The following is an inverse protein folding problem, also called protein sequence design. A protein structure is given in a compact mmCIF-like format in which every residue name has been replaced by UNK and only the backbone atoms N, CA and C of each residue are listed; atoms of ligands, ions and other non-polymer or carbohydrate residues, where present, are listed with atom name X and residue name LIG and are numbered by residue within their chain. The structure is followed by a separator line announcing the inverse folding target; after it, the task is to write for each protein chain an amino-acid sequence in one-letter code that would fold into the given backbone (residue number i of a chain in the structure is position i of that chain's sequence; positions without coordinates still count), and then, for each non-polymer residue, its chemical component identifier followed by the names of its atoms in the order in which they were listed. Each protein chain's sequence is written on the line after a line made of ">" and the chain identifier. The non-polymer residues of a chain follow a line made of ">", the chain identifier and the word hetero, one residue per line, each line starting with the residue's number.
data_IF_551134160940
#
_entry.id   IF_551134160940
#
_cell.length_a   1.000
_cell.length_b   1.000
_cell.length_c   1.000
_cell.angle_alpha   90.00
_cell.angle_beta   90.00
_cell.angle_gamma   90.00
#
_symmetry.space_group_name_H-M   'P 1'
#
loop_
_entity.id
_entity.type
_entity.pdbx_description
1 polymer ?
#
# COMPACT_ATOMS: atom_id res chain seq x y z
N UNK A 1 -6.87 2.60 -14.69
CA UNK A 1 -7.42 1.65 -15.41
C UNK A 1 -8.67 0.81 -15.86
N UNK A 2 -9.35 0.18 -14.79
CA UNK A 2 -10.50 -0.19 -14.54
C UNK A 2 -12.09 0.78 -15.62
N UNK A 3 -12.27 1.61 -15.29
CA UNK A 3 -12.96 2.89 -15.72
C UNK A 3 -12.58 3.28 -17.82
N UNK A 4 -11.59 3.21 -17.74
CA UNK A 4 -10.88 3.37 -18.74
C UNK A 4 -10.84 2.07 -20.16
N UNK A 5 -10.46 1.62 -19.22
CA UNK A 5 -10.77 -0.19 -20.55
C UNK A 5 -12.25 -0.28 -20.51
N UNK A 6 -13.45 0.61 -20.11
CA UNK A 6 -14.60 0.73 -20.88
C UNK A 6 -14.81 0.78 -22.41
N UNK A 7 -13.70 2.07 -22.80
CA UNK A 7 -13.50 2.39 -23.74
C UNK A 7 -12.53 2.52 -24.74
N UNK A 8 -11.13 2.06 -24.04
CA UNK A 8 -9.57 2.13 -24.44
C UNK A 8 -9.01 0.42 -24.27
N UNK A 9 -8.56 0.24 -25.11
CA UNK A 9 -7.53 -0.89 -24.46
C UNK A 9 -6.14 -0.01 -23.96
N UNK A 10 -6.52 -1.17 -22.52
CA UNK A 10 -5.14 -0.44 -21.56
C UNK A 10 -4.66 -2.10 -20.91
N UNK A 11 -3.37 -1.33 -20.85
CA UNK A 11 -2.37 -2.61 -20.00
C UNK A 11 -1.27 -1.65 -19.23
N UNK A 12 -1.55 -2.71 -17.91
CA UNK A 12 -0.98 -2.30 -17.15
C UNK A 12 0.33 -2.70 -17.56
N UNK A 13 1.88 -2.29 -16.14
CA UNK A 13 2.79 -2.58 -15.79
C UNK A 13 3.17 -2.49 -14.74
N UNK A 14 3.84 -3.08 -13.87
CA UNK A 14 4.01 -3.25 -12.35
C UNK A 14 5.18 -4.09 -12.23
N UNK A 15 6.44 -3.54 -11.79
CA UNK A 15 7.59 -4.57 -11.23
C UNK A 15 7.24 -5.19 -9.98
N UNK A 16 6.32 -5.39 -9.29
CA UNK A 16 6.03 -6.24 -8.18
C UNK A 16 5.53 -7.71 -8.96
N UNK A 17 5.74 -8.46 -8.02
CA UNK A 17 5.26 -9.72 -8.34
C UNK A 17 3.52 -10.48 -8.41
N UNK A 18 3.35 -9.20 -7.67
CA UNK A 18 1.71 -9.46 -7.37
C UNK A 18 1.10 -8.06 -7.61
N UNK A 19 0.14 -8.09 -7.76
CA UNK A 19 -1.09 -6.41 -7.61
C UNK A 19 -1.29 -6.44 -6.20
N UNK A 20 -1.40 -5.30 -6.26
CA UNK A 20 -2.07 -4.48 -5.26
C UNK A 20 -0.70 -3.79 -4.37
N UNK A 21 0.59 -2.96 -4.76
CA UNK A 21 1.20 -2.15 -4.51
C UNK A 21 1.19 -2.28 -2.85
N UNK A 22 0.87 -1.24 -2.52
CA UNK A 22 1.13 -1.10 -0.79
C UNK A 22 -0.10 -1.63 0.00
N UNK A 23 -0.86 -2.20 -0.70
CA UNK A 23 -2.33 -3.11 -0.24
C UNK A 23 -1.92 -4.75 -0.29
N UNK A 24 -0.38 -4.67 -0.40
CA UNK A 24 -0.10 -6.07 -1.35
C UNK A 24 -0.47 -6.73 0.43
N UNK A 25 -0.75 -8.37 0.18
CA UNK A 25 -0.79 -9.64 0.50
C UNK A 25 0.14 -10.63 0.53
N UNK A 26 1.22 -10.91 1.86
CA UNK A 26 2.67 -11.87 1.53
C UNK A 26 1.63 -13.12 1.73
N UNK A 27 1.51 -13.83 0.77
CA UNK A 27 1.54 -15.35 1.38
C UNK A 27 2.52 -16.16 1.53
N UNK A 28 2.68 -17.12 2.80
CA UNK A 28 3.76 -17.82 3.43
C UNK A 28 3.04 -19.38 2.99
N UNK A 29 3.73 -20.46 3.12
CA UNK A 29 3.85 -21.86 3.19
C UNK A 29 2.78 -22.30 3.96
N UNK A 30 1.81 -23.22 3.78
CA UNK A 30 0.39 -23.35 4.44
C UNK A 30 -0.83 -22.52 4.86
N UNK A 31 -0.74 -22.01 3.57
CA UNK A 31 -1.73 -21.05 3.20
C UNK A 31 -2.37 -20.17 4.32
N UNK A 32 -1.22 -19.72 5.07
CA UNK A 32 -1.13 -18.09 5.90
C UNK A 32 -0.58 -17.38 5.08
N UNK A 33 -1.07 -16.18 5.39
CA UNK A 33 -0.54 -15.19 5.07
C UNK A 33 -0.44 -13.84 5.80
N UNK A 34 0.42 -12.55 5.59
CA UNK A 34 -0.41 -11.39 6.00
C UNK A 34 -0.25 -9.91 5.02
N UNK A 35 -0.88 -9.26 5.51
CA UNK A 35 -0.97 -7.69 5.29
C UNK A 35 0.45 -6.79 4.89
N UNK A 36 1.01 -7.01 4.64
CA UNK A 36 2.16 -6.50 5.26
C UNK A 36 2.84 -5.13 4.94
N UNK A 37 1.93 -4.15 4.00
CA UNK A 37 1.49 -3.27 3.53
C UNK A 37 0.44 -2.59 4.09
N UNK A 38 -0.93 -2.12 3.70
CA UNK A 38 -1.60 -1.47 4.12
C UNK A 38 -2.58 -2.27 5.36
N UNK A 39 -2.54 -2.45 6.71
CA UNK A 39 -3.70 -3.41 7.45
C UNK A 39 -4.83 -3.51 6.79
N UNK A 40 -5.57 -2.12 7.37
CA UNK A 40 -7.05 -2.03 6.81
C UNK A 40 -7.18 -0.63 6.70
N UNK A 41 -8.43 -0.20 5.87
CA UNK A 41 -8.54 1.18 5.68
C UNK A 41 -10.18 1.86 6.20
N UNK A 42 -10.36 2.88 6.41
CA UNK A 42 -11.66 3.41 6.90
C UNK A 42 -12.18 4.12 5.70
N UNK A 43 -13.38 4.05 5.35
CA UNK A 43 -13.55 5.00 4.47
C UNK A 43 -14.58 6.28 5.08
N UNK A 44 -13.98 7.07 4.18
CA UNK A 44 -14.30 8.76 4.75
C UNK A 44 -15.58 9.03 3.91
N UNK A 45 -15.14 9.74 2.70
CA UNK A 45 -16.24 10.49 1.75
C UNK A 45 -17.19 9.36 1.51
N UNK A 46 -18.57 9.55 1.29
CA UNK A 46 -19.94 9.08 0.59
C UNK A 46 -19.88 8.43 -0.67
N UNK A 47 -19.31 8.91 -1.45
CA UNK A 47 -18.65 8.14 -2.67
C UNK A 47 -17.53 6.58 -2.76
N UNK A 48 -16.82 6.56 -1.95
CA UNK A 48 -15.87 5.62 -1.16
C UNK A 48 -16.47 4.88 -0.06
N UNK A 49 -17.68 5.70 0.98
CA UNK A 49 -18.54 4.51 1.50
C UNK A 49 -19.21 3.43 0.29
N UNK A 50 -19.97 4.22 -0.66
CA UNK A 50 -20.84 3.52 -1.53
C UNK A 50 -20.11 2.43 -2.00
N UNK A 51 -18.95 2.65 -2.75
CA UNK A 51 -17.91 1.93 -3.18
C UNK A 51 -17.70 0.58 -2.40
N UNK A 52 -17.22 1.14 -1.07
CA UNK A 52 -16.40 -0.09 -0.12
C UNK A 52 -17.91 -1.18 -0.02
N UNK A 53 -19.42 -0.54 0.46
CA UNK A 53 -20.27 -1.26 0.89
C UNK A 53 -20.94 -2.15 -0.82
N UNK A 54 -20.43 -1.29 -2.02
CA UNK A 54 -20.98 -2.78 -2.95
C UNK A 54 -19.96 -3.72 -3.29
N UNK A 55 -18.44 -3.56 -2.82
CA UNK A 55 -18.08 -4.96 -2.73
C UNK A 55 -17.39 -5.53 -0.90
N UNK A 56 -18.06 -4.98 -0.49
CA UNK A 56 -18.83 -5.90 1.04
C UNK A 56 -19.79 -6.76 0.81
N UNK A 57 -21.01 -6.32 0.15
CA UNK A 57 -22.11 -7.06 -0.55
C UNK A 57 -21.30 -7.72 -1.73
N UNK A 58 -20.69 -8.04 -2.35
CA UNK A 58 -19.82 -8.26 -3.30
C UNK A 58 -18.86 -10.03 -2.59
N UNK A 59 -18.97 -9.41 -1.33
CA UNK A 59 -17.99 -10.80 -0.59
C UNK A 59 -16.42 -10.38 -0.95
N UNK A 60 -15.89 -9.18 -1.98
CA UNK A 60 -14.54 -9.21 -1.83
C UNK A 60 -13.93 -8.47 -0.31
N UNK A 61 -14.73 -7.37 0.18
CA UNK A 61 -14.26 -6.62 1.19
C UNK A 61 -15.04 -7.51 2.51
N UNK A 62 -14.41 -6.88 3.40
CA UNK A 62 -15.39 -7.66 5.07
C UNK A 62 -14.78 -6.69 6.06
N UNK A 63 -15.63 -6.38 6.69
CA UNK A 63 -15.15 -5.38 8.14
C UNK A 63 -14.08 -6.22 8.62
N UNK A 64 -13.33 -5.83 9.78
CA UNK A 64 -12.63 -6.23 10.72
C UNK A 64 -12.93 -5.58 12.17
N UNK A 65 -13.60 -6.65 12.77
CA UNK A 65 -14.19 -6.53 14.04
C UNK A 65 -12.94 -6.82 15.07
N UNK A 66 -13.14 -6.92 16.41
CA UNK A 66 -12.33 -6.67 17.77
C UNK A 66 -12.07 -5.94 18.26
N UNK A 67 -10.79 -6.19 19.27
CA UNK A 67 -10.79 -5.54 19.90
C UNK A 67 -9.03 -4.39 19.72
N UNK A 68 -8.74 -3.55 19.36
CA UNK A 68 -7.42 -2.55 18.68
C UNK A 68 -7.76 -1.56 19.94
N UNK A 69 -6.45 -1.70 20.56
CA UNK A 69 -6.30 -1.35 22.15
C UNK A 69 -4.80 -0.13 21.63
N UNK A 70 -4.85 0.77 22.12
CA UNK A 70 -4.10 2.06 22.30
C UNK A 70 -3.01 1.92 23.31
N UNK A 71 -2.13 1.58 23.59
CA UNK A 71 -1.13 1.33 24.69
C UNK A 71 -0.18 2.82 24.64
N UNK A 72 0.12 3.03 25.99
CA UNK A 72 0.80 3.89 26.93
C UNK A 72 0.33 5.67 25.64
N UNK A 73 -0.71 5.31 25.36
CA UNK A 73 -1.17 6.83 24.48
C UNK A 73 -2.54 7.61 24.86
N UNK A 74 -2.31 8.67 24.79
CA UNK A 74 -3.21 9.51 25.11
C UNK A 74 -4.29 9.52 24.23
N UNK A 75 -3.98 8.79 22.82
CA UNK A 75 -4.89 8.75 21.79
C UNK A 75 -6.06 7.58 22.03
N UNK A 76 -7.28 7.88 22.29
CA UNK A 76 -8.28 6.77 22.17
C UNK A 76 -8.74 6.71 21.20
N UNK A 77 -9.38 5.10 21.25
CA UNK A 77 -9.87 4.57 19.88
C UNK A 77 -11.11 5.34 19.18
N UNK A 78 -10.93 5.62 18.22
CA UNK A 78 -12.22 6.66 17.86
C UNK A 78 -13.29 4.83 17.09
N UNK A 79 -13.90 4.82 17.70
CA UNK A 79 -15.11 3.62 17.84
C UNK A 79 -15.96 3.93 16.35
N UNK A 80 -15.80 4.97 16.55
CA UNK A 80 -17.05 5.11 14.91
C UNK A 80 -16.21 5.15 13.30
N UNK A 81 -15.07 4.67 13.44
CA UNK A 81 -14.37 4.26 12.03
C UNK A 81 -14.43 2.51 12.03
N UNK A 82 -15.36 2.23 11.10
CA UNK A 82 -14.85 0.70 11.08
C UNK A 82 -13.95 0.69 9.69
N UNK A 83 -13.26 -0.37 10.08
CA UNK A 83 -11.95 -1.25 9.50
C UNK A 83 -12.79 -2.02 8.46
N UNK A 84 -11.84 -1.50 7.35
CA UNK A 84 -12.41 -2.65 6.09
C UNK A 84 -11.23 -3.24 5.94
N UNK A 85 -11.38 -4.76 5.37
CA UNK A 85 -10.51 -5.29 4.77
C UNK A 85 -10.58 -5.99 3.51
N UNK A 86 -9.51 -6.80 2.63
CA UNK A 86 -9.94 -7.36 1.88
C UNK A 86 -10.23 -8.67 2.56
N UNK A 87 -11.29 -9.78 2.07
CA UNK A 87 -11.38 -10.60 2.64
C UNK A 87 -10.64 -11.97 2.63
N UNK A 88 -9.54 -12.05 1.65
CA UNK A 88 -8.57 -13.36 1.56
C UNK A 88 -7.08 -12.43 2.06
N UNK A 89 -7.01 -11.13 1.30
CA UNK A 89 -5.73 -9.86 1.59
C UNK A 89 -6.34 -8.69 0.65
N UNK A 90 -5.60 -7.47 1.77
CA UNK A 90 -6.16 -5.84 1.52
C UNK A 90 -5.84 -6.06 -0.40
N UNK A 91 -5.11 -6.62 -0.57
CA UNK A 91 -4.69 -6.88 -2.57
C UNK A 91 -6.10 -7.82 -3.27
N UNK A 92 -6.84 -8.04 -2.70
CA UNK A 92 -8.50 -8.14 -3.39
C UNK A 92 -8.85 -6.94 -3.82
N UNK A 93 -9.15 -6.17 -3.09
CA UNK A 93 -9.81 -4.54 -4.23
C UNK A 93 -8.69 -4.39 -5.30
N UNK A 94 -7.72 -4.59 -5.56
CA UNK A 94 -7.04 -4.55 -6.81
C UNK A 94 -6.98 -5.06 -7.55
N UNK A 95 -6.80 -6.81 -7.48
CA UNK A 95 -7.51 -7.90 -8.21
C UNK A 95 -8.65 -7.71 -8.88
N UNK A 96 -9.71 -7.11 -7.95
CA UNK A 96 -11.70 -6.87 -8.34
C UNK A 96 -11.36 -6.06 -9.48
N UNK A 97 -10.88 -4.78 -9.21
CA UNK A 97 -10.63 -4.08 -10.36
C UNK A 97 -9.83 -3.99 -11.57
N UNK A 98 -8.87 -4.93 -11.49
CA UNK A 98 -8.34 -5.49 -12.33
C UNK A 98 -8.47 -6.43 -13.29
N UNK A 99 -9.45 -7.69 -12.68
CA UNK A 99 -9.64 -8.72 -13.21
C UNK A 99 -9.73 -8.92 -14.81
N UNK A 100 -10.59 -7.67 -15.53
CA UNK A 100 -10.35 -7.60 -17.42
C UNK A 100 -9.19 -7.27 -17.81
N UNK A 101 -8.13 -6.89 -16.97
CA UNK A 101 -7.14 -5.94 -17.40
C UNK A 101 -6.01 -6.55 -17.69
N UNK A 102 -5.20 -6.69 -18.84
CA UNK A 102 -4.13 -6.74 -18.90
C UNK A 102 -3.05 -6.46 -18.04
N UNK A 103 -1.87 -7.58 -17.43
CA UNK A 103 -1.21 -6.78 -16.49
C UNK A 103 0.01 -7.36 -16.31
N UNK A 104 0.89 -6.80 -17.11
CA UNK A 104 1.93 -7.45 -16.88
C UNK A 104 3.05 -6.94 -15.13
N UNK A 105 3.13 -8.14 -14.86
CA UNK A 105 3.83 -7.80 -13.74
C UNK A 105 5.75 -8.25 -13.90
N UNK A 106 6.68 -7.62 -12.38
CA UNK A 106 7.88 -8.47 -12.36
C UNK A 106 8.27 -7.33 -14.12
N UNK A 107 7.99 -6.29 -14.32
CA UNK A 107 8.10 -5.84 -15.84
C UNK A 107 8.69 -3.97 -15.01
N UNK A 108 9.58 -3.61 -14.94
CA UNK A 108 9.78 -2.09 -14.66
C UNK A 108 10.18 -1.14 -15.51
N UNK A 109 9.14 -0.10 -15.63
CA UNK A 109 9.76 1.09 -16.42
C UNK A 109 11.05 1.51 -16.11
N UNK A 110 11.81 1.34 -17.10
CA UNK A 110 12.78 2.58 -16.78
C UNK A 110 12.98 3.90 -17.62
N UNK A 111 12.68 4.00 -18.49
CA UNK A 111 12.85 5.77 -19.21
C UNK A 111 11.15 5.24 -19.85
N UNK A 112 11.10 7.09 -20.14
CA UNK A 112 9.96 6.86 -21.17
C UNK A 112 10.33 8.81 -22.05
N UNK A 113 10.14 8.07 -23.46
CA UNK A 113 10.40 9.31 -24.59
C UNK A 113 8.84 9.50 -25.12
N UNK A 114 8.96 10.32 -25.59
CA UNK A 114 7.85 11.82 -26.67
C UNK A 114 8.42 11.78 -27.43
N UNK A 115 7.59 11.05 -28.66
CA UNK A 115 8.07 11.43 -30.16
C UNK A 115 7.07 11.38 -30.99
N UNK A 116 6.54 12.02 -31.91
CA UNK A 116 5.64 11.54 -32.59
C UNK A 116 3.91 11.48 -32.46
N UNK A 117 4.19 12.20 -31.49
CA UNK A 117 2.63 11.89 -30.43
C UNK A 117 2.40 10.85 -30.20
N UNK A 118 3.87 10.09 -29.74
CA UNK A 118 3.38 8.96 -28.94
C UNK A 118 4.77 8.79 -27.97
N UNK A 119 3.98 7.63 -26.85
CA UNK A 119 4.85 7.49 -25.83
C UNK A 119 5.70 6.18 -26.25
N UNK A 120 7.00 6.34 -25.76
CA UNK A 120 7.76 5.08 -25.87
C UNK A 120 8.22 4.82 -24.71
N UNK A 121 8.07 3.24 -24.01
CA UNK A 121 8.34 3.54 -22.56
C UNK A 121 9.25 1.72 -22.93
N UNK A 122 10.61 2.18 -21.88
CA UNK A 122 11.58 1.02 -22.37
C UNK A 122 11.54 0.45 -20.74
N UNK A 123 11.76 -0.75 -20.90
CA UNK A 123 11.57 -1.82 -19.40
C UNK A 123 12.95 -2.38 -19.13
N UNK A 124 12.78 -2.99 -17.93
CA UNK A 124 13.86 -3.66 -17.34
C UNK A 124 14.37 -4.81 -17.82
N UNK A 125 13.30 -5.15 -19.38
CA UNK A 125 14.11 -6.36 -20.11
C UNK A 125 14.56 -5.81 -21.58
N UNK A 126 14.85 -4.62 -21.65
CA UNK A 126 15.63 -4.05 -22.80
C UNK A 126 14.31 -3.75 -24.18
N UNK A 127 12.95 -4.40 -23.48
CA UNK A 127 12.41 -3.80 -24.69
C UNK A 127 11.40 -2.46 -24.73
N UNK A 128 11.23 -1.72 -25.83
CA UNK A 128 10.37 -0.44 -25.81
C UNK A 128 9.11 -0.94 -26.91
N UNK A 129 8.31 -0.50 -25.63
CA UNK A 129 6.65 -0.42 -26.25
C UNK A 129 6.66 0.91 -26.59
N UNK A 130 5.07 1.31 -27.40
CA UNK A 130 4.60 2.24 -27.50
C UNK A 130 3.30 2.72 -27.45
N UNK A 131 2.99 3.90 -27.15
CA UNK A 131 1.53 4.08 -26.34
C UNK A 131 0.49 5.35 -26.53
N UNK A 132 -0.28 5.56 -27.34
CA UNK A 132 -0.65 7.19 -27.27
C UNK A 132 -0.97 7.79 -26.20
N UNK A 133 -0.91 7.44 -25.20
CA UNK A 133 -1.03 7.96 -23.65
C UNK A 133 -0.65 6.79 -22.44
N UNK A 134 -0.54 7.73 -21.41
CA UNK A 134 0.55 6.82 -20.36
C UNK A 134 -0.27 7.50 -19.21
N UNK A 135 -0.14 6.97 -18.37
CA UNK A 135 -0.74 7.23 -16.51
C UNK A 135 0.09 6.50 -15.52
N UNK A 136 1.29 7.35 -15.32
CA UNK A 136 1.95 7.20 -13.85
C UNK A 136 1.26 6.91 -12.89
N UNK A 137 1.62 5.83 -11.61
CA UNK A 137 0.86 6.10 -10.51
C UNK A 137 1.77 5.47 -9.52
N UNK A 138 3.23 5.40 -9.88
CA UNK A 138 4.49 5.43 -9.21
C UNK A 138 4.44 6.34 -7.88
N UNK A 139 4.92 5.81 -6.40
CA UNK A 139 5.16 7.26 -5.82
C UNK A 139 6.20 8.18 -6.27
N UNK A 140 6.02 9.56 -5.74
CA UNK A 140 6.30 10.78 -6.45
C UNK A 140 7.92 10.77 -6.27
N UNK A 141 9.28 10.38 -5.95
CA UNK A 141 10.09 10.18 -6.27
C UNK A 141 10.42 9.54 -7.23
N UNK A 142 9.77 8.27 -7.63
CA UNK A 142 9.94 7.21 -8.81
C UNK A 142 9.22 7.96 -9.97
N UNK A 143 8.56 8.82 -9.95
CA UNK A 143 7.37 9.74 -10.90
C UNK A 143 8.40 10.48 -11.18
N UNK A 144 8.93 11.23 -10.55
CA UNK A 144 9.80 12.49 -10.37
C UNK A 144 11.09 12.17 -11.68
N UNK A 145 11.76 10.85 -11.05
CA UNK A 145 12.97 10.19 -11.42
C UNK A 145 12.49 9.99 -13.17
N UNK A 146 11.37 9.35 -13.44
CA UNK A 146 10.65 8.86 -14.81
C UNK A 146 10.20 10.38 -15.78
N UNK A 147 9.58 11.37 -15.42
CA UNK A 147 8.52 12.62 -15.65
C UNK A 147 9.02 13.77 -15.85
N UNK A 148 10.41 13.73 -15.11
CA UNK A 148 10.12 15.25 -14.62
C UNK A 148 10.70 16.29 -16.05
N UNK A 149 11.08 15.80 -17.21
CA UNK A 149 10.95 16.54 -18.39
C UNK A 149 10.16 16.50 -19.48
N UNK A 150 8.66 15.84 -18.97
CA UNK A 150 7.29 16.09 -19.85
C UNK A 150 6.68 16.79 -18.85
N UNK A 151 6.50 17.29 -17.50
CA UNK A 151 5.99 17.85 -16.70
C UNK A 151 6.33 19.08 -15.88
N UNK A 152 5.46 19.92 -16.00
CA UNK A 152 5.25 21.53 -15.80
C UNK A 152 6.33 21.39 -14.48
N UNK A 153 7.21 22.36 -14.23
CA UNK A 153 8.43 22.64 -13.28
C UNK A 153 7.27 22.87 -11.87
N UNK A 154 6.50 23.68 -12.36
CA UNK A 154 5.68 24.08 -10.74
C UNK A 154 4.96 22.94 -10.46
N UNK A 155 4.51 21.91 -11.11
CA UNK A 155 4.07 20.72 -10.59
C UNK A 155 5.68 19.59 -9.67
N UNK A 156 6.37 19.22 -10.46
CA UNK A 156 7.52 18.71 -10.16
C UNK A 156 8.32 19.12 -9.13
N UNK A 157 8.13 20.31 -8.99
CA UNK A 157 9.22 20.91 -7.67
C UNK A 157 8.47 21.15 -6.47
N UNK A 158 7.04 21.17 -6.86
CA UNK A 158 7.19 20.90 -5.26
C UNK A 158 7.61 19.89 -4.36
N UNK A 159 7.50 20.45 -2.81
CA UNK A 159 8.16 19.53 -1.75
C UNK A 159 7.50 18.69 -1.06
N UNK A 160 7.54 17.53 -1.99
CA UNK A 160 6.74 16.72 -1.40
C UNK A 160 7.64 15.48 -0.77
N UNK A 161 7.69 14.91 0.37
CA UNK A 161 8.28 13.97 1.26
C UNK A 161 7.33 12.74 1.51
N UNK A 162 8.09 11.46 1.34
CA UNK A 162 7.90 10.17 1.63
C UNK A 162 8.35 9.52 2.31
N UNK A 163 7.59 8.98 3.60
CA UNK A 163 8.37 8.46 4.87
C UNK A 163 8.34 6.58 4.48
N UNK A 164 9.20 6.48 5.13
CA UNK A 164 9.68 5.21 5.14
C UNK A 164 8.65 3.59 6.49
N UNK A 165 8.58 3.20 5.73
CA UNK A 165 7.93 2.03 6.81
C UNK A 165 8.90 0.72 7.10
N UNK A 166 9.49 0.09 8.12
CA UNK A 166 9.52 -1.45 8.19
C UNK A 166 8.56 -2.31 8.72
N UNK A 167 8.31 -3.09 7.80
CA UNK A 167 7.48 -4.39 8.59
C UNK A 167 8.48 -5.59 8.98
N UNK A 168 7.78 -5.83 9.83
CA UNK A 168 8.13 -7.37 10.21
C UNK A 168 6.90 -7.92 10.66
N UNK A 169 7.01 -9.79 9.86
CA UNK A 169 5.85 -10.46 9.59
C UNK A 169 6.17 -11.41 10.35
N UNK A 170 5.88 -11.96 11.99
CA UNK A 170 5.88 -13.06 12.48
C UNK A 170 5.04 -13.76 12.94
N UNK A 171 5.51 -15.41 12.84
CA UNK A 171 4.31 -16.72 13.18
C UNK A 171 5.25 -16.64 14.93
N UNK A 172 4.47 -17.07 15.98
CA UNK A 172 4.66 -17.71 16.79
C UNK A 172 3.98 -18.59 17.58
N UNK A 173 4.28 -19.14 18.62
CA UNK A 173 3.21 -20.36 19.12
C UNK A 173 1.95 -19.73 19.32
N UNK A 174 1.09 -20.62 19.68
CA UNK A 174 -0.41 -20.29 19.88
C UNK A 174 -0.57 -19.97 21.24
N UNK A 175 -0.44 -18.51 21.41
CA UNK A 175 -1.62 -18.22 23.07
C UNK A 175 -2.18 -17.57 23.19
N UNK A 176 -2.98 -17.68 24.59
CA UNK A 176 -3.72 -17.09 24.91
C UNK A 176 -4.57 -15.83 23.97
N UNK A 177 -6.31 -16.10 23.94
CA UNK A 177 -6.87 -14.84 22.95
C UNK A 177 -6.13 -13.18 23.38
N UNK A 178 -5.88 -12.94 22.31
CA UNK A 178 -5.03 -11.96 21.76
C UNK A 178 -6.31 -10.66 21.08
N UNK A 179 -5.49 -9.29 21.68
CA UNK A 179 -6.54 -8.40 21.33
C UNK A 179 -6.08 -7.94 19.65
N UNK A 180 -7.34 -7.61 18.60
CA UNK A 180 -6.88 -8.00 16.56
C UNK A 180 -5.62 -6.63 16.60
N UNK A 181 -5.32 -5.37 17.44
CA UNK A 181 -4.36 -5.08 17.63
C UNK A 181 -3.84 -3.93 18.18
N UNK A 182 -2.79 -3.79 18.34
CA UNK A 182 -2.09 -2.75 19.50
C UNK A 182 -1.85 -0.86 18.36
N UNK A 183 -1.66 -0.12 18.93
CA UNK A 183 -1.21 1.19 18.77
C UNK A 183 -0.39 1.23 19.64
N UNK A 184 1.15 1.35 19.70
CA UNK A 184 2.36 1.81 20.40
C UNK A 184 2.51 3.54 20.26
N UNK A 185 2.52 4.26 21.32
CA UNK A 185 3.54 5.23 21.45
C UNK A 185 4.49 5.07 22.40
N UNK A 186 5.50 4.90 21.05
CA UNK A 186 6.94 4.66 21.37
C UNK A 186 7.92 4.59 19.86
N UNK A 187 8.74 4.74 20.27
CA UNK A 187 10.30 5.38 19.51
C UNK A 187 10.27 4.48 17.96
N UNK A 188 9.91 3.43 18.00
CA UNK A 188 10.64 2.22 17.00
C UNK A 188 9.70 1.35 16.26
N UNK A 189 8.38 1.06 17.80
CA UNK A 189 7.34 0.16 16.85
C UNK A 189 5.94 0.75 17.24
N UNK A 190 4.96 1.35 16.16
CA UNK A 190 3.97 2.11 16.00
C UNK A 190 2.96 1.71 15.96
N UNK A 191 3.02 0.03 15.58
CA UNK A 191 1.80 -0.78 15.43
C UNK A 191 1.74 -2.00 15.31
N UNK A 192 1.08 -2.84 15.43
CA UNK A 192 0.80 -4.27 15.83
C UNK A 192 -0.30 -4.75 15.54
N UNK A 193 -0.13 -5.88 14.05
CA UNK A 193 -2.17 -6.14 14.17
C UNK A 193 -1.94 -8.17 13.71
N UNK A 194 -2.99 -8.90 14.37
CA UNK A 194 -2.94 -10.16 14.65
C UNK A 194 -3.99 -10.62 13.00
N UNK A 195 -3.23 -11.08 12.40
CA UNK A 195 -3.97 -11.82 11.55
C UNK A 195 -5.04 -12.96 11.34
N UNK A 196 -4.76 -13.49 12.70
CA UNK A 196 -5.78 -14.61 12.57
C UNK A 196 -7.24 -14.18 13.40
N UNK A 197 -7.32 -12.53 13.75
CA UNK A 197 -7.97 -12.16 14.08
C UNK A 197 -9.31 -11.31 12.73
N UNK A 198 -8.56 -11.16 11.41
CA UNK A 198 -8.81 -10.87 10.50
C UNK A 198 -10.01 -12.33 9.76
N UNK A 199 -9.49 -13.39 10.59
CA UNK A 199 -10.73 -14.58 10.27
C UNK A 199 -10.84 -14.86 8.27
N UNK A 200 -9.48 -15.37 7.93
CA UNK A 200 -9.38 -15.20 6.44
C UNK A 200 -9.11 -16.86 6.40
N UNK A 201 -8.12 -17.67 7.14
CA UNK A 201 -7.67 -18.55 7.17
C UNK A 201 -7.61 -19.12 8.96
N UNK A 202 -7.29 -20.84 8.56
CA UNK A 202 -7.24 -21.29 10.07
C UNK A 202 -5.69 -21.33 10.06
N UNK A 203 -5.00 -21.26 11.43
CA UNK A 203 -3.59 -21.14 11.74
C UNK A 203 -3.69 -21.73 12.89
N UNK A 204 -1.94 -22.94 12.96
CA UNK A 204 -1.66 -23.19 14.10
C UNK A 204 -0.88 -22.40 15.22
N UNK A 205 -0.29 -21.23 14.52
CA UNK A 205 0.55 -20.45 14.82
C UNK A 205 -0.53 -19.30 15.17
N UNK A 206 0.04 -18.14 16.18
CA UNK A 206 -0.37 -16.99 16.13
C UNK A 206 0.76 -15.76 15.28
N UNK A 207 0.00 -14.97 14.25
CA UNK A 207 0.64 -14.57 13.31
C UNK A 207 0.17 -12.98 13.09
N UNK A 208 1.05 -12.13 13.47
CA UNK A 208 1.57 -10.90 14.02
C UNK A 208 2.09 -10.45 13.02
N UNK A 209 1.90 -9.20 12.27
CA UNK A 209 2.67 -8.05 11.31
C UNK A 209 2.47 -6.81 12.71
N UNK A 210 4.10 -6.41 12.81
CA UNK A 210 4.43 -5.46 13.26
C UNK A 210 4.80 -4.26 12.28
N UNK A 211 4.72 -3.27 12.41
CA UNK A 211 4.88 -2.14 12.01
C UNK A 211 5.78 -0.93 12.76
N UNK A 212 6.96 -0.60 12.43
CA UNK A 212 7.41 0.61 12.26
C UNK A 212 7.02 2.04 12.55
N UNK A 213 7.36 3.31 13.01
CA UNK A 213 7.29 4.61 13.11
C UNK A 213 7.67 4.74 11.98
N UNK A 214 7.43 5.76 11.38
CA UNK A 214 8.29 6.50 10.27
C UNK A 214 9.53 7.15 10.55
N UNK A 215 9.92 7.96 12.11
CA UNK A 215 10.75 8.29 12.61
C UNK A 215 11.79 7.09 12.13
N UNK A 216 11.32 6.07 12.99
CA UNK A 216 12.65 5.03 12.98
C UNK A 216 13.23 4.42 11.69
N UNK A 217 12.33 4.32 11.07
CA UNK A 217 12.04 3.59 9.47
C UNK A 217 12.67 4.63 8.68
N UNK A 218 12.62 5.66 8.18
CA UNK A 218 13.41 6.89 7.69
C UNK A 218 14.72 6.74 7.74
N UNK A 219 15.28 6.38 9.44
CA UNK A 219 17.13 6.77 9.47
C UNK A 219 17.35 4.85 8.97
N UNK A 220 16.60 4.08 8.96
CA UNK A 220 16.99 2.78 8.50
C UNK A 220 16.84 2.16 7.53
N UNK A 221 15.76 2.56 6.71
CA UNK A 221 15.48 2.26 5.37
C UNK A 221 16.43 1.93 4.58
N UNK A 222 17.41 2.88 4.40
CA UNK A 222 18.64 2.35 3.40
C UNK A 222 19.17 1.62 3.66
N UNK A 223 19.67 1.39 4.85
CA UNK A 223 20.20 -0.31 5.07
C UNK A 223 19.28 -1.18 5.80
N UNK A 224 17.85 -1.34 5.31
CA UNK A 224 17.17 -2.18 6.26
C UNK A 224 17.33 -3.72 5.48
N UNK A 225 18.43 -3.59 3.56
CA UNK A 225 18.19 -5.00 3.37
C UNK A 225 19.22 -5.55 3.96
N UNK A 226 20.07 -4.80 4.13
CA UNK A 226 21.49 -5.68 5.25
C UNK A 226 20.67 -6.06 6.57
N UNK A 227 20.25 -4.97 7.36
CA UNK A 227 20.15 -5.38 8.61
C UNK A 227 18.53 -6.08 8.74
N UNK A 228 18.33 -6.85 7.88
CA UNK A 228 16.61 -7.05 7.69
C UNK A 228 16.54 -7.90 9.31
N UNK A 229 17.65 -8.72 9.60
CA UNK A 229 17.52 -9.45 10.69
C UNK A 229 17.41 -8.86 12.50
N UNK A 230 18.47 -7.87 12.81
CA UNK A 230 18.32 -7.28 13.47
C UNK A 230 17.28 -6.65 13.62
N UNK A 231 16.83 -5.80 12.61
CA UNK A 231 15.88 -4.70 12.62
C UNK A 231 14.73 -5.37 13.04
N UNK A 232 14.54 -6.69 12.35
CA UNK A 232 13.58 -7.65 13.12
C UNK A 232 13.68 -7.91 14.49
N UNK A 233 14.50 -8.20 15.05
CA UNK A 233 15.01 -8.43 16.56
C UNK A 233 14.45 -7.51 17.47
N UNK A 234 14.87 -6.11 17.33
CA UNK A 234 14.44 -5.36 18.09
C UNK A 234 13.14 -5.23 17.60
N UNK A 235 12.31 -4.72 16.59
CA UNK A 235 11.06 -4.47 16.51
C UNK A 235 10.29 -6.07 17.38
N UNK A 236 10.93 -7.13 17.24
CA UNK A 236 9.87 -7.96 18.11
C UNK A 236 9.96 -8.33 19.73
N UNK A 237 11.39 -7.91 20.06
CA UNK A 237 11.58 -8.05 21.71
C UNK A 237 11.05 -5.82 21.97
N UNK A 238 10.57 -5.10 21.61
CA UNK A 238 9.65 -4.32 21.70
C UNK A 238 8.29 -4.70 21.72
N UNK A 239 7.61 -5.39 20.98
CA UNK A 239 6.36 -6.21 20.83
C UNK A 239 6.17 -7.06 21.55
N UNK A 240 7.16 -7.71 21.80
CA UNK A 240 6.89 -8.80 23.58
C UNK A 240 6.64 -7.88 24.78
N UNK A 241 7.57 -6.63 24.83
CA UNK A 241 7.60 -5.98 25.61
C UNK A 241 6.82 -4.81 26.18
N UNK A 242 6.16 -4.57 24.83
CA UNK A 242 5.23 -3.06 24.79
C UNK A 242 3.46 -3.98 25.04
N UNK A 243 3.19 -4.85 24.40
CA UNK A 243 1.83 -5.65 23.99
C UNK A 243 2.02 -6.74 25.22
N UNK A 244 2.11 -6.80 26.00
CA UNK A 244 2.12 -7.98 26.99
C UNK A 244 1.72 -9.25 26.73
N UNK A 245 1.93 -9.52 25.64
CA UNK A 245 2.32 -10.83 25.21
C UNK A 245 2.96 -11.84 25.52
N UNK A 246 2.85 -13.26 26.56
CA UNK A 246 4.23 -13.90 26.67
C UNK A 246 4.74 -14.06 25.43
N UNK A 247 6.08 -13.89 25.77
CA UNK A 247 7.67 -14.23 24.99
C UNK A 247 7.58 -15.46 24.54
N UNK A 248 7.50 -15.85 23.13
CA UNK A 248 7.40 -17.42 22.63
C UNK A 248 8.24 -17.50 21.78
N UNK A 249 8.60 -18.57 21.55
CA UNK A 249 9.60 -19.42 20.00
C UNK A 249 9.05 -18.60 19.00
N UNK A 250 9.81 -17.66 18.34
CA UNK A 250 9.35 -17.63 16.44
C UNK A 250 9.64 -18.18 16.10
N UNK A 251 8.44 -18.98 15.47
CA UNK A 251 8.83 -19.95 14.62
C UNK A 251 9.24 -19.70 12.52
N UNK A 252 8.60 -17.82 12.68
CA UNK A 252 8.78 -17.46 11.31
C UNK A 252 9.05 -16.03 11.12
N UNK A 253 10.35 -16.00 10.68
CA UNK A 253 10.32 -14.00 10.83
C UNK A 253 10.58 -13.55 9.25
N UNK A 254 9.45 -12.73 8.52
CA UNK A 254 10.14 -11.71 7.62
C UNK A 254 9.96 -10.37 7.35
N UNK A 255 11.27 -9.52 7.51
CA UNK A 255 11.11 -8.24 7.12
C UNK A 255 10.96 -8.09 5.73
N UNK A 256 10.27 -6.32 5.44
CA UNK A 256 9.89 -5.95 4.77
C UNK A 256 10.25 -4.62 4.73
N UNK A 257 10.89 -3.80 3.80
CA UNK A 257 11.23 -1.93 3.94
C UNK A 257 10.34 -2.00 2.56
N UNK A 258 9.35 -0.75 3.19
CA UNK A 258 8.45 0.23 2.28
C UNK A 258 9.51 1.61 2.46
N UNK A 259 10.24 1.75 1.04
CA UNK A 259 11.01 3.38 1.42
C UNK A 259 9.68 4.30 0.79
N UNK A 260 8.81 4.00 0.43
CA UNK A 260 7.85 5.12 0.14
C UNK A 260 6.62 4.62 0.72
N UNK A 261 6.33 4.78 1.93
CA UNK A 261 4.79 4.17 2.51
C UNK A 261 3.60 5.08 2.31
N UNK A 262 3.90 6.02 2.91
CA UNK A 262 3.52 6.87 3.06
C UNK A 262 3.53 8.57 2.95
N UNK A 263 3.06 9.36 2.35
CA UNK A 263 3.30 11.14 2.83
C UNK A 263 2.76 11.85 3.47
N UNK A 264 3.20 12.62 4.58
CA UNK A 264 2.89 13.39 5.58
C UNK A 264 2.58 14.63 4.73
N UNK A 265 2.86 15.63 3.97
CA UNK A 265 2.10 16.41 3.21
C UNK A 265 2.12 16.36 2.00
N UNK A 266 0.81 15.67 1.51
CA UNK A 266 -0.13 15.64 0.23
C UNK A 266 0.27 16.92 -0.46
N UNK A 267 0.08 17.16 -1.85
CA UNK A 267 -0.15 18.25 -2.51
C UNK A 267 -1.50 18.66 -2.68
N UNK A 268 -2.05 18.83 -2.07
CA UNK A 268 -3.96 19.12 -1.86
C UNK A 268 -4.51 19.43 -3.49
N UNK A 269 -4.18 18.97 -4.49
CA UNK A 269 -4.37 18.61 -5.71
C UNK A 269 -4.88 17.40 -5.76
N UNK A 270 -5.60 17.07 -7.08
CA UNK A 270 -6.29 15.27 -6.77
C UNK A 270 -5.81 14.42 -7.49
N UNK A 271 -5.28 15.22 -9.17
CA UNK A 271 -4.79 14.39 -10.26
C UNK A 271 -3.68 15.49 -10.88
N UNK A 272 -2.93 15.17 -11.52
CA UNK A 272 -2.11 16.03 -13.11
C UNK A 272 -2.71 15.40 -14.11
N UNK A 273 -2.98 16.11 -15.10
CA UNK A 273 -3.31 15.38 -16.74
C UNK A 273 -2.90 16.50 -17.46
N UNK A 274 -2.04 15.83 -18.99
CA UNK A 274 -1.58 16.75 -19.42
C UNK A 274 -2.37 16.66 -21.25
N UNK A 275 -3.04 17.15 -21.58
CA UNK A 275 -4.00 17.15 -22.80
C UNK A 275 -3.28 16.89 -23.91
N UNK A 276 -2.02 17.35 -24.40
CA UNK A 276 -1.29 17.91 -25.07
C UNK A 276 -0.56 16.34 -25.72
N UNK A 277 0.24 16.19 -24.33
CA UNK A 277 0.80 15.34 -24.03
C UNK A 277 0.33 13.72 -24.05
N UNK A 278 -1.09 13.92 -23.47
CA UNK A 278 -1.86 12.47 -23.21
C UNK A 278 -1.06 12.12 -22.04
N UNK A 279 -0.83 12.85 -20.53
CA UNK A 279 0.45 12.15 -19.77
C UNK A 279 -0.36 12.57 -18.49
N UNK A 280 -1.21 11.15 -17.89
CA UNK A 280 -1.59 11.42 -16.49
C UNK A 280 -0.92 11.44 -15.62
N UNK A 281 -1.50 11.78 -14.33
CA UNK A 281 -0.43 11.47 -12.95
C UNK A 281 -1.51 11.27 -11.74
N UNK A 282 -1.93 10.09 -11.02
CA UNK A 282 -2.38 9.81 -9.88
C UNK A 282 -1.91 9.00 -9.42
N UNK A 283 -2.36 9.18 -7.53
CA UNK A 283 -1.65 8.31 -6.49
C UNK A 283 -2.57 8.98 -5.07
N UNK A 284 -2.14 8.19 -4.33
CA UNK A 284 -2.49 9.18 -2.66
C UNK A 284 -2.04 10.06 -2.23
N UNK A 285 -0.29 9.96 -2.93
CA UNK A 285 0.23 11.07 -2.30
C UNK A 285 -0.04 12.72 -2.73
N UNK A 286 -1.29 12.06 -3.96
CA UNK A 286 -1.72 13.59 -4.49
C UNK A 286 -2.65 14.37 -3.15
N UNK A 287 -3.36 13.51 -2.18
CA UNK A 287 -4.52 13.68 -1.74
C UNK A 287 -3.86 13.35 -0.07
N UNK A 288 -3.44 12.19 0.30
CA UNK A 288 -3.07 12.15 1.34
C UNK A 288 -2.87 10.21 2.00
N UNK A 289 -1.84 10.16 2.80
CA UNK A 289 -1.72 8.39 2.66
C UNK A 289 -2.71 7.67 3.19
N UNK A 290 -3.94 7.10 2.57
CA UNK A 290 -5.07 7.01 2.42
C UNK A 290 -4.85 5.76 0.81
N UNK A 291 -5.81 4.55 0.83
CA UNK A 291 -5.96 3.75 -0.12
C UNK A 291 -7.54 4.67 -0.57
N UNK A 292 -8.36 5.08 0.29
CA UNK A 292 -9.19 6.22 -0.69
C UNK A 292 -8.84 7.09 -1.25
N UNK A 293 -7.49 7.96 -0.61
CA UNK A 293 -6.86 8.80 -1.85
C UNK A 293 -6.47 8.62 -2.65
N UNK A 294 -6.15 7.33 -3.12
CA UNK A 294 -5.75 6.51 -4.41
C UNK A 294 -6.86 6.18 -5.33
N UNK A 295 -8.10 5.99 -4.99
CA UNK A 295 -9.33 5.90 -5.25
C UNK A 295 -9.79 7.39 -6.26
N UNK A 296 -9.77 7.95 -4.94
CA UNK A 296 -10.09 9.32 -5.50
C UNK A 296 -9.31 10.24 -6.56
N UNK A 297 -8.14 10.10 -5.95
CA UNK A 297 -7.18 11.16 -7.18
C UNK A 297 -7.00 9.86 -8.99
N UNK A 298 -7.59 8.35 -8.63
CA UNK A 298 -7.77 7.82 -9.56
C UNK A 298 -8.77 8.36 -10.56
N UNK A 299 -10.05 8.64 -9.82
CA UNK A 299 -11.37 8.72 -10.46
C UNK A 299 -11.39 10.28 -10.79
N UNK A 300 -10.66 11.21 -10.50
CA UNK A 300 -10.58 12.76 -10.88
C UNK A 300 -9.64 13.12 -11.99
N UNK A 301 -8.62 11.85 -12.18
CA UNK A 301 -7.78 11.71 -13.34
C UNK A 301 -8.76 11.44 -14.77
N UNK A 302 -9.69 10.38 -14.25
CA UNK A 302 -9.91 9.63 -15.61
C UNK A 302 -11.58 10.60 -15.53
N UNK A 303 -12.11 11.48 -14.60
CA UNK A 303 -13.04 12.67 -15.45
C UNK A 303 -12.17 13.29 -16.17
N UNK A 304 -10.77 13.89 -15.99
CA UNK A 304 -10.37 15.02 -16.51
C UNK A 304 -9.34 14.27 -18.12
N UNK A 305 -9.90 13.18 -18.19
CA UNK A 305 -9.40 12.49 -19.79
C UNK A 305 -10.55 12.36 -20.20
N UNK A 306 -12.04 12.66 -19.75
CA UNK A 306 -12.75 12.11 -20.59
C UNK A 306 -13.71 13.32 -20.93
N UNK A 307 -13.46 14.28 -20.33
CA UNK A 307 -13.57 15.94 -20.73
C UNK A 307 -13.42 16.17 -21.84
#
# INVERSE_FOLDING_TARGET
>A
ANLLSKKNSVVLFDKARGIGGRASFKRVKDKIGFDHGTQYFSPKTKEFKRFTNTLIKKRILKIWGGKHIFLNSKKKENKKHIKVIGKNGNNDISKHLLKKISCNLQTELKKIYYKNKFWYLEFDDGKIRSFKSIILTCPFPQFKKLAKKFIDNSFINKPLKMDANITTMIAIKKGRRSNSSYFFDDEILGWAGNENSKKRFRSRYDLWTLQSTFKWANKKINQNKKYKKENSKIMIEKFFKLSNISKSKIIYSLNHGWKYSSNSKPLRIKSYWDPLKKIGVCGDWFIGPRLESGWLSARDLFKKISN
#
